data_IF_370288090210
#
_entry.id   IF_370288090210
#
_cell.length_a   1.000
_cell.length_b   1.000
_cell.length_c   1.000
_cell.angle_alpha   90.00
_cell.angle_beta   90.00
_cell.angle_gamma   90.00
#
_symmetry.space_group_name_H-M   'P 1'
#
loop_
_entity.id
_entity.type
_entity.pdbx_description
1 polymer ?
#
# COMPACT_ATOMS: atom_id res chain seq x y z
N UNK A 1 25.52 14.99 -17.34
CA UNK A 1 24.22 15.84 -18.08
C UNK A 1 22.99 16.07 -17.57
N UNK A 2 23.11 17.21 -16.55
CA UNK A 2 21.89 17.10 -16.14
C UNK A 2 20.79 18.10 -16.61
N UNK A 3 19.95 17.25 -17.08
CA UNK A 3 18.61 17.64 -18.19
C UNK A 3 17.64 19.00 -17.15
N UNK A 4 18.05 19.79 -17.98
CA UNK A 4 17.35 20.97 -17.68
C UNK A 4 15.73 20.72 -17.02
N UNK A 5 14.95 20.40 -15.97
CA UNK A 5 13.53 20.20 -16.12
C UNK A 5 12.73 20.98 -15.73
N UNK A 6 13.53 22.04 -15.94
CA UNK A 6 12.83 23.30 -15.87
C UNK A 6 11.59 24.01 -17.20
N UNK A 7 12.20 23.84 -17.84
CA UNK A 7 11.28 24.37 -19.08
C UNK A 7 10.74 23.12 -20.20
N UNK A 8 10.69 21.93 -20.09
CA UNK A 8 9.57 21.16 -20.37
C UNK A 8 7.79 21.93 -20.30
N UNK A 9 7.52 22.37 -21.64
CA UNK A 9 6.08 22.74 -22.27
C UNK A 9 5.08 21.57 -21.54
N UNK A 10 4.48 21.73 -21.01
CA UNK A 10 3.78 21.00 -20.63
C UNK A 10 2.76 19.93 -22.28
N UNK A 11 2.30 20.62 -23.02
CA UNK A 11 2.02 20.54 -24.29
C UNK A 11 2.68 19.77 -24.95
N UNK A 12 4.43 19.87 -24.73
CA UNK A 12 4.95 19.12 -25.59
C UNK A 12 5.42 17.17 -24.65
N UNK A 13 4.59 17.32 -23.99
CA UNK A 13 4.68 15.75 -22.85
C UNK A 13 4.09 14.82 -23.05
N UNK A 14 4.10 13.49 -22.76
CA UNK A 14 3.04 12.59 -23.22
C UNK A 14 2.06 12.72 -22.32
N UNK A 15 1.91 13.56 -21.40
CA UNK A 15 0.76 13.81 -20.51
C UNK A 15 -0.24 14.57 -21.02
N UNK A 16 -0.11 15.35 -22.42
CA UNK A 16 -0.67 16.70 -22.70
C UNK A 16 -2.27 16.22 -22.99
N UNK A 17 -2.54 15.18 -23.26
CA UNK A 17 -3.69 14.63 -23.85
C UNK A 17 -4.90 13.76 -22.65
N UNK A 18 -3.86 13.66 -21.83
CA UNK A 18 -4.49 13.17 -20.01
C UNK A 18 -5.58 13.97 -19.96
N UNK A 19 -6.81 13.69 -19.40
CA UNK A 19 -8.38 14.58 -19.31
C UNK A 19 -8.97 15.21 -20.41
N UNK A 20 -8.00 14.74 -21.70
CA UNK A 20 -8.92 15.54 -22.90
C UNK A 20 -10.33 14.86 -23.07
N UNK A 21 -12.11 15.80 -23.35
CA UNK A 21 -12.61 14.56 -24.04
C UNK A 21 -12.70 13.23 -24.81
N UNK A 22 -11.34 13.65 -25.44
CA UNK A 22 -11.50 12.28 -26.58
C UNK A 22 -10.30 11.18 -25.83
N UNK A 23 -9.63 11.78 -24.88
CA UNK A 23 -9.07 10.76 -23.80
C UNK A 23 -10.11 10.47 -22.55
N UNK A 24 -10.77 10.66 -22.23
CA UNK A 24 -12.05 10.63 -21.34
C UNK A 24 -13.13 9.78 -22.01
N UNK A 25 -13.90 9.78 -22.96
CA UNK A 25 -14.49 8.84 -23.89
C UNK A 25 -13.51 7.53 -23.86
N UNK A 26 -12.37 7.69 -24.58
CA UNK A 26 -11.81 6.64 -25.08
C UNK A 26 -11.54 5.58 -23.84
N UNK A 27 -11.43 6.40 -22.47
CA UNK A 27 -11.35 5.72 -21.25
C UNK A 27 -12.43 5.02 -21.21
N UNK A 28 -13.54 5.54 -20.91
CA UNK A 28 -15.02 5.25 -20.77
C UNK A 28 -15.54 3.81 -21.57
N UNK A 29 -14.98 4.00 -22.83
CA UNK A 29 -15.16 2.83 -23.80
C UNK A 29 -14.31 1.63 -22.89
N UNK A 30 -13.19 1.93 -22.91
CA UNK A 30 -11.78 0.87 -22.28
C UNK A 30 -12.46 0.00 -21.21
N UNK A 31 -13.16 1.13 -20.29
CA UNK A 31 -13.66 0.69 -18.88
C UNK A 31 -14.53 -0.49 -19.16
N UNK A 32 -16.23 -0.21 -20.16
CA UNK A 32 -16.61 -1.09 -20.64
C UNK A 32 -16.12 -2.03 -21.34
N UNK A 33 -15.14 -2.50 -22.31
CA UNK A 33 -14.29 -3.24 -22.70
C UNK A 33 -13.66 -4.51 -21.87
N UNK A 34 -13.45 -3.74 -20.45
CA UNK A 34 -12.70 -4.50 -19.57
C UNK A 34 -13.23 -5.93 -18.87
N UNK A 35 -13.18 -7.03 -19.44
CA UNK A 35 -13.95 -8.02 -18.91
C UNK A 35 -14.39 -8.02 -17.08
N UNK A 36 -13.32 -8.07 -16.51
CA UNK A 36 -12.52 -8.34 -14.87
C UNK A 36 -13.82 -6.97 -14.57
N UNK A 37 -14.33 -6.10 -14.80
CA UNK A 37 -15.32 -4.88 -14.08
C UNK A 37 -16.33 -5.63 -14.25
N UNK A 38 -16.42 -6.07 -15.29
CA UNK A 38 -18.20 -7.19 -15.02
C UNK A 38 -18.52 -8.01 -14.60
N UNK A 39 -17.59 -8.68 -13.81
CA UNK A 39 -17.80 -9.79 -12.77
C UNK A 39 -17.59 -9.01 -11.44
N UNK A 40 -17.51 -7.81 -11.07
CA UNK A 40 -17.96 -7.14 -9.84
C UNK A 40 -19.42 -6.67 -10.02
N UNK A 41 -20.08 -6.80 -8.72
CA UNK A 41 -21.50 -6.60 -8.37
C UNK A 41 -21.60 -5.52 -7.64
N UNK A 42 -22.53 -4.38 -7.28
CA UNK A 42 -23.03 -3.46 -6.34
C UNK A 42 -23.01 -4.14 -5.57
N UNK A 43 -22.65 -5.18 -4.83
CA UNK A 43 -22.48 -5.97 -3.35
C UNK A 43 -21.74 -5.56 -2.43
N UNK A 44 -21.26 -6.02 -0.67
CA UNK A 44 -20.52 -5.87 -0.81
C UNK A 44 -19.44 -6.86 -0.74
N UNK A 45 -18.57 -6.55 -0.79
CA UNK A 45 -17.24 -7.19 -1.52
C UNK A 45 -15.73 -6.97 -1.34
N UNK A 46 -14.68 -8.02 -0.96
CA UNK A 46 -13.39 -7.56 -1.85
C UNK A 46 -13.13 -8.15 -2.77
N UNK A 47 -12.92 -7.84 -3.83
CA UNK A 47 -11.87 -8.39 -5.19
C UNK A 47 -10.48 -7.15 -5.34
N UNK A 48 -9.54 -8.66 -5.66
CA UNK A 48 -8.22 -8.45 -5.73
C UNK A 48 -7.98 -8.94 -7.25
N UNK A 49 -7.57 -8.31 -7.73
CA UNK A 49 -6.40 -8.10 -9.74
C UNK A 49 -5.11 -8.06 -9.23
N UNK A 50 -4.21 -8.84 -9.75
CA UNK A 50 -2.71 -8.46 -9.97
C UNK A 50 -2.49 -7.67 -11.95
N UNK A 51 -1.84 -7.25 -11.98
CA UNK A 51 -1.25 -6.51 -13.11
C UNK A 51 -0.16 -7.37 -13.39
N UNK A 52 -0.33 -8.36 -14.96
CA UNK A 52 0.31 -8.97 -15.43
C UNK A 52 0.13 -8.62 -16.96
N UNK A 53 1.60 -8.19 -17.85
CA UNK A 53 1.93 -7.88 -18.79
C UNK A 53 0.77 -7.02 -19.59
N UNK A 54 0.44 -5.90 -18.77
CA UNK A 54 -0.83 -4.73 -19.26
C UNK A 54 -1.86 -5.63 -19.18
N UNK A 55 -2.45 -6.70 -18.21
CA UNK A 55 -3.37 -7.03 -17.91
C UNK A 55 -3.93 -7.27 -16.66
N UNK A 56 -5.16 -7.09 -16.24
CA UNK A 56 -5.94 -7.06 -14.73
C UNK A 56 -6.23 -8.78 -15.00
N UNK A 57 -5.79 -9.73 -13.86
CA UNK A 57 -5.62 -10.51 -13.77
C UNK A 57 -6.37 -10.95 -11.97
N UNK A 58 -7.58 -11.54 -12.29
CA UNK A 58 -7.90 -12.01 -10.83
C UNK A 58 -7.19 -12.74 -10.19
N UNK A 59 -7.12 -12.50 -8.85
CA UNK A 59 -6.16 -12.59 -7.43
C UNK A 59 -6.64 -14.01 -6.95
N UNK A 60 -6.06 -15.10 -6.58
CA UNK A 60 -7.29 -16.11 -6.04
C UNK A 60 -7.11 -16.11 -4.62
N UNK A 61 -8.60 -15.98 -4.03
CA UNK A 61 -9.34 -15.96 -3.80
C UNK A 61 -8.61 -16.63 -1.90
N UNK A 62 -7.93 -17.62 -1.97
CA UNK A 62 -7.47 -18.53 -1.13
C UNK A 62 -6.00 -17.62 -0.79
N UNK A 63 -5.86 -17.00 -1.75
CA UNK A 63 -4.21 -16.00 -1.67
C UNK A 63 -4.45 -14.80 -0.90
N UNK A 64 -5.98 -14.33 -0.63
CA UNK A 64 -6.24 -12.93 -0.20
C UNK A 64 -5.76 -12.80 0.63
N UNK A 65 -4.70 -11.44 0.96
CA UNK A 65 -3.68 -11.13 2.04
C UNK A 65 -2.10 -12.08 2.14
N UNK A 66 -2.05 -12.24 1.14
CA UNK A 66 -0.68 -12.60 0.40
C UNK A 66 -0.41 -11.78 -1.12
N UNK A 67 0.72 -10.96 -1.08
CA UNK A 67 1.24 -10.09 -2.34
C UNK A 67 2.69 -10.51 -2.12
N UNK A 68 2.90 -9.96 -3.39
CA UNK A 68 4.57 -10.27 -3.84
C UNK A 68 5.43 -9.09 -3.90
N UNK A 69 6.30 -8.59 -3.68
CA UNK A 69 7.17 -7.47 -3.74
C UNK A 69 7.56 -6.82 -5.30
N UNK A 70 7.70 -8.08 -6.00
CA UNK A 70 7.88 -7.44 -7.55
C UNK A 70 6.58 -7.54 -8.20
N UNK A 71 5.52 -7.16 -7.79
CA UNK A 71 3.72 -6.87 -8.14
C UNK A 71 2.87 -5.93 -8.25
N UNK A 72 2.45 -5.49 -8.94
CA UNK A 72 1.46 -4.52 -8.38
C UNK A 72 -0.25 -4.77 -8.58
N UNK A 73 -0.79 -4.42 -7.22
CA UNK A 73 -2.44 -5.09 -7.45
C UNK A 73 -3.22 -3.73 -7.37
N UNK A 74 -4.46 -4.21 -7.84
CA UNK A 74 -5.58 -3.41 -7.57
C UNK A 74 -6.66 -4.41 -6.60
N UNK A 75 -7.22 -3.77 -5.84
CA UNK A 75 -7.66 -4.15 -4.61
C UNK A 75 -8.81 -2.98 -4.62
N UNK A 76 -10.57 -3.85 -4.76
CA UNK A 76 -11.20 -3.15 -4.86
C UNK A 76 -12.60 -3.72 -3.41
N UNK A 77 -12.63 -2.15 -2.16
CA UNK A 77 -13.84 -2.66 -1.35
C UNK A 77 -15.22 -1.87 -1.49
N UNK A 78 -15.90 -2.54 -1.66
CA UNK A 78 -17.58 -2.56 -0.90
C UNK A 78 -17.66 -2.63 -0.03
N UNK A 79 -17.83 -2.04 0.55
CA UNK A 79 -18.77 -1.64 2.05
C UNK A 79 -20.48 -1.06 1.90
N UNK A 80 -21.12 -1.70 2.81
CA UNK A 80 -22.69 -1.15 2.83
C UNK A 80 -22.52 -0.96 3.99
N UNK A 81 -22.49 1.14 4.30
CA UNK A 81 -22.65 1.94 5.50
C UNK A 81 -23.72 3.14 5.52
N UNK A 82 -24.42 3.02 6.42
CA UNK A 82 -25.82 3.58 6.70
C UNK A 82 -26.54 3.62 5.32
N UNK A 83 -27.27 2.21 4.91
CA UNK A 83 -27.60 2.02 3.61
C UNK A 83 -27.32 2.34 2.26
N UNK A 84 -26.39 3.09 2.40
CA UNK A 84 -25.56 3.01 0.79
C UNK A 84 -24.22 2.24 0.38
N UNK A 85 -23.62 2.26 -0.41
CA UNK A 85 -22.39 1.60 -0.81
C UNK A 85 -21.29 2.69 -0.65
N UNK A 86 -20.32 2.28 0.21
CA UNK A 86 -18.72 3.22 -0.34
C UNK A 86 -17.98 2.02 -1.07
N UNK A 87 -17.37 2.51 -2.23
CA UNK A 87 -16.37 1.91 -3.00
C UNK A 87 -14.95 2.74 -3.02
N UNK A 88 -13.75 1.95 -2.51
CA UNK A 88 -12.39 2.05 -2.44
C UNK A 88 -11.70 1.43 -2.70
N UNK A 89 -10.65 1.52 -3.83
CA UNK A 89 -10.04 1.03 -4.86
C UNK A 89 -8.44 1.74 -4.47
N UNK A 90 -7.63 0.64 -3.97
CA UNK A 90 -6.32 0.81 -3.72
C UNK A 90 -5.62 0.00 -4.56
N UNK A 91 -4.49 0.85 -5.32
CA UNK A 91 -3.39 0.99 -5.88
C UNK A 91 -1.63 0.29 -5.06
N UNK A 92 -1.74 -1.06 -4.90
CA UNK A 92 -1.03 -1.55 -3.93
C UNK A 92 0.50 -2.10 -5.20
N UNK A 93 1.76 -0.65 -4.48
CA UNK A 93 2.77 -1.35 -5.40
C UNK A 93 3.62 -1.87 -4.47
N UNK A 94 4.13 -3.36 -4.76
CA UNK A 94 5.38 -3.60 -4.14
C UNK A 94 6.86 -3.04 -4.46
N UNK A 95 7.47 -3.09 -3.68
CA UNK A 95 8.85 -2.67 -3.75
C UNK A 95 9.62 -2.75 -5.11
N UNK A 96 10.07 -3.74 -5.73
CA UNK A 96 10.80 -4.01 -6.52
C UNK A 96 9.96 -4.26 -7.65
N UNK A 97 8.30 -3.96 -7.56
CA UNK A 97 7.22 -3.13 -9.44
C UNK A 97 7.93 -2.74 -10.69
N UNK A 98 7.55 -3.43 -11.37
CA UNK A 98 8.60 -2.45 -12.82
C UNK A 98 7.47 -1.31 -12.71
N UNK A 99 8.34 -0.43 -13.69
CA UNK A 99 7.34 0.94 -14.16
C UNK A 99 6.50 0.91 -14.48
N UNK A 100 6.27 -0.37 -15.51
CA UNK A 100 5.34 -0.71 -16.91
C UNK A 100 4.32 -0.94 -15.82
N UNK A 101 4.11 -2.13 -14.89
CA UNK A 101 3.20 -2.73 -13.90
C UNK A 101 2.36 -1.53 -12.89
N UNK A 102 3.41 -0.62 -12.58
CA UNK A 102 2.78 0.69 -11.63
C UNK A 102 2.17 1.82 -12.79
N UNK A 103 2.29 1.84 -13.93
CA UNK A 103 1.71 2.66 -15.38
C UNK A 103 0.66 1.62 -15.59
N UNK A 104 0.19 0.82 -15.94
CA UNK A 104 -0.45 0.38 -16.15
C UNK A 104 -1.93 -0.32 -14.87
N UNK A 105 -1.37 -0.59 -13.37
CA UNK A 105 -2.24 -0.42 -12.30
C UNK A 105 -2.78 1.06 -12.33
N UNK A 106 -2.00 2.21 -12.41
CA UNK A 106 -2.60 3.45 -12.25
C UNK A 106 -3.78 4.10 -13.58
N UNK A 107 -3.58 3.51 -14.46
CA UNK A 107 -4.08 3.45 -15.96
C UNK A 107 -5.98 2.78 -15.57
N UNK A 108 -5.41 1.01 -15.03
CA UNK A 108 -6.76 0.72 -14.61
C UNK A 108 -7.38 0.99 -13.41
N UNK A 109 -7.09 1.72 -12.54
CA UNK A 109 -7.91 2.10 -11.36
C UNK A 109 -8.52 2.93 -11.64
N UNK A 110 -8.23 3.70 -12.65
CA UNK A 110 -8.76 5.19 -13.21
C UNK A 110 -10.07 4.71 -14.06
N UNK A 111 -9.73 3.36 -14.98
CA UNK A 111 -10.46 2.96 -15.90
C UNK A 111 -11.93 2.34 -15.09
N UNK A 112 -11.25 1.53 -13.96
CA UNK A 112 -12.73 1.16 -12.79
C UNK A 112 -13.01 2.13 -12.25
N UNK A 113 -12.81 3.33 -11.90
CA UNK A 113 -13.38 4.58 -11.44
C UNK A 113 -14.35 5.18 -12.30
N UNK A 114 -13.98 4.94 -13.60
CA UNK A 114 -15.15 5.64 -14.78
C UNK A 114 -16.42 4.57 -14.77
N UNK A 115 -15.50 3.16 -14.94
CA UNK A 115 -16.71 1.90 -14.85
C UNK A 115 -17.85 2.20 -13.51
N UNK A 116 -17.54 2.59 -12.70
CA UNK A 116 -18.68 2.59 -11.20
C UNK A 116 -18.92 4.17 -11.68
N UNK A 117 -18.56 5.00 -12.25
CA UNK A 117 -19.54 6.53 -12.48
C UNK A 117 -18.66 7.43 -11.52
N UNK A 118 -17.32 6.82 -11.23
CA UNK A 118 -16.22 7.78 -10.54
C UNK A 118 -17.33 7.83 -8.98
N UNK A 119 -17.65 7.22 -8.68
CA UNK A 119 -18.06 6.94 -7.20
C UNK A 119 -16.69 6.09 -6.52
N UNK A 120 -15.69 5.66 -6.85
CA UNK A 120 -14.48 5.43 -5.89
C UNK A 120 -13.57 6.29 -5.42
N UNK A 121 -13.29 5.94 -4.45
CA UNK A 121 -12.04 7.11 -3.58
C UNK A 121 -10.63 6.05 -3.99
N UNK A 122 -10.09 6.52 -4.38
CA UNK A 122 -8.51 6.19 -4.85
C UNK A 122 -7.41 6.11 -3.55
N UNK A 123 -6.96 5.12 -3.72
CA UNK A 123 -5.80 5.16 -2.76
C UNK A 123 -4.71 4.29 -3.26
N UNK A 124 -3.37 5.05 -3.37
CA UNK A 124 -2.36 4.31 -3.19
C UNK A 124 -1.29 3.94 -1.63
N UNK A 125 -1.44 2.69 -1.89
CA UNK A 125 -0.69 2.37 -1.22
C UNK A 125 0.67 1.55 -1.78
N UNK A 126 1.89 1.75 -0.79
CA UNK A 126 3.27 1.34 -1.01
C UNK A 126 3.33 0.29 -0.26
N UNK A 127 4.09 -0.68 -0.65
CA UNK A 127 4.97 -2.07 0.05
C UNK A 127 5.64 -1.34 1.40
N UNK A 128 5.29 -1.35 2.61
CA UNK A 128 6.00 -1.60 4.12
C UNK A 128 5.06 0.31 4.27
N UNK A 129 4.50 0.64 3.84
CA UNK A 129 3.66 2.15 4.52
C UNK A 129 1.96 1.82 3.69
N UNK A 130 1.38 0.38 3.83
CA UNK A 130 0.16 0.43 3.86
C UNK A 130 -0.94 0.85 4.86
N UNK A 131 -1.64 1.96 4.69
CA UNK A 131 -2.85 2.82 5.46
C UNK A 131 -3.39 1.57 6.25
N UNK A 132 -3.75 1.57 7.42
CA UNK A 132 -4.66 1.39 8.53
C UNK A 132 -5.83 0.45 7.59
N UNK A 133 -6.23 1.27 6.66
CA UNK A 133 -7.72 1.25 6.20
C UNK A 133 -7.70 -0.52 5.33
N UNK A 134 -6.23 -0.36 4.58
CA UNK A 134 -6.13 -1.47 3.78
C UNK A 134 -5.62 -2.48 4.52
N UNK A 135 -4.81 -2.48 5.27
CA UNK A 135 -4.74 -3.52 6.31
C UNK A 135 -5.52 -4.31 6.96
N UNK A 136 -6.81 -3.38 7.55
CA UNK A 136 -8.28 -3.75 8.15
C UNK A 136 -8.61 -5.26 7.04
N UNK A 137 -8.57 -5.11 5.98
CA UNK A 137 -9.32 -5.91 4.96
C UNK A 137 -8.24 -7.11 5.53
N UNK A 138 -7.83 -7.28 5.53
CA UNK A 138 -7.14 -8.69 5.80
C UNK A 138 -6.63 -9.10 7.60
N UNK A 139 -7.23 -10.76 7.58
CA UNK A 139 -6.69 -11.29 8.90
C UNK A 139 -5.15 -11.06 9.87
N UNK A 140 -4.65 -11.38 8.22
CA UNK A 140 -3.00 -11.24 8.20
C UNK A 140 -2.84 -11.11 6.69
N UNK A 141 -1.34 -10.16 6.85
CA UNK A 141 -0.83 -9.71 5.49
C UNK A 141 0.61 -10.18 5.61
N UNK A 142 1.43 -10.82 4.48
CA UNK A 142 2.39 -11.23 4.10
C UNK A 142 2.73 -10.76 2.37
N UNK A 143 3.74 -10.58 2.65
CA UNK A 143 4.47 -10.05 1.56
C UNK A 143 5.98 -10.67 1.31
N UNK A 144 5.67 -11.27 0.13
CA UNK A 144 6.56 -12.69 -0.06
C UNK A 144 7.89 -11.86 -1.47
N UNK A 145 8.72 -11.93 -1.29
CA UNK A 145 10.07 -12.34 -2.34
C UNK A 145 9.35 -12.81 -3.61
N UNK A 146 9.93 -12.04 -4.70
CA UNK A 146 9.75 -12.08 -6.15
C UNK A 146 8.59 -11.35 -6.51
N UNK A 147 8.11 -12.29 -7.67
CA UNK A 147 6.60 -11.70 -8.29
C UNK A 147 7.00 -12.25 -9.79
N UNK A 148 5.92 -11.97 -11.07
CA UNK A 148 5.10 -12.23 -12.07
C UNK A 148 6.85 -13.29 -12.59
N UNK A 149 7.83 -12.30 -12.88
CA UNK A 149 8.94 -12.70 -13.94
C UNK A 149 9.68 -13.49 -12.96
N UNK A 150 9.77 -13.86 -11.31
CA UNK A 150 10.43 -14.81 -11.09
C UNK A 150 9.55 -15.79 -10.64
N UNK A 151 8.87 -16.55 -11.93
CA UNK A 151 8.04 -17.72 -12.01
C UNK A 151 6.81 -17.83 -10.03
N UNK A 152 5.96 -17.81 -10.59
CA UNK A 152 5.49 -18.32 -9.08
C UNK A 152 5.36 -19.61 -8.96
N UNK A 153 6.37 -19.82 -7.96
CA UNK A 153 6.60 -21.25 -7.41
C UNK A 153 5.53 -21.86 -6.28
N UNK A 154 4.21 -22.61 -6.62
CA UNK A 154 3.27 -22.71 -5.70
C UNK A 154 4.47 -23.75 -4.41
N UNK A 155 4.59 -23.53 -3.37
CA UNK A 155 5.80 -24.08 -2.31
C UNK A 155 4.92 -25.25 -2.25
N UNK A 156 5.75 -26.26 -2.14
CA UNK A 156 5.15 -27.28 -1.31
C UNK A 156 5.90 -28.05 -0.47
N UNK A 157 5.46 -27.89 0.86
CA UNK A 157 6.72 -27.66 2.12
C UNK A 157 7.51 -29.03 2.19
N UNK A 158 8.00 -29.78 1.68
CA UNK A 158 9.03 -30.77 1.38
C UNK A 158 9.92 -30.25 0.40
N UNK A 159 9.72 -29.65 -0.31
CA UNK A 159 10.94 -28.92 -1.52
C UNK A 159 10.93 -27.09 -1.38
N UNK A 160 10.66 -26.69 -0.39
CA UNK A 160 10.78 -25.54 0.17
C UNK A 160 12.09 -24.61 0.57
N UNK A 161 12.42 -24.35 0.44
CA UNK A 161 14.15 -23.26 0.76
C UNK A 161 13.13 -22.65 2.09
N UNK A 162 14.34 -22.13 3.19
CA UNK A 162 13.72 -21.74 4.49
C UNK A 162 13.91 -20.36 4.26
N UNK A 163 13.25 -19.39 4.38
CA UNK A 163 13.10 -17.95 4.41
C UNK A 163 12.44 -17.24 6.16
N UNK A 164 13.10 -16.05 5.87
CA UNK A 164 12.97 -15.51 7.00
C UNK A 164 11.38 -13.96 6.90
N UNK A 165 10.71 -14.25 7.78
CA UNK A 165 9.40 -13.16 7.82
C UNK A 165 9.17 -12.38 8.94
N UNK A 166 9.82 -11.10 8.39
CA UNK A 166 9.60 -10.30 9.52
C UNK A 166 8.49 -8.96 10.00
N UNK A 167 7.96 -9.82 10.79
CA UNK A 167 6.90 -9.35 11.90
C UNK A 167 7.14 -8.13 12.95
N UNK A 168 6.51 -6.63 12.02
CA UNK A 168 6.38 -5.71 12.74
C UNK A 168 5.18 -4.41 12.92
N UNK A 169 5.50 -3.71 13.34
CA UNK A 169 4.08 -2.71 13.61
C UNK A 169 3.74 -2.27 15.12
N UNK A 170 2.87 -1.53 15.35
CA UNK A 170 2.06 -0.74 16.39
C UNK A 170 0.62 -1.03 16.00
N UNK A 171 -0.12 -1.78 17.33
CA UNK A 171 -1.53 -1.80 17.40
C UNK A 171 -2.30 -2.22 16.39
N UNK A 172 -2.95 -1.91 15.46
CA UNK A 172 -3.88 -2.06 14.13
C UNK A 172 -2.93 -2.13 13.03
N UNK A 173 -1.65 -1.79 13.10
CA UNK A 173 -0.65 -1.54 12.05
C UNK A 173 0.40 -2.87 12.21
N UNK A 174 0.07 -3.74 12.10
CA UNK A 174 1.01 -4.65 11.96
C UNK A 174 1.48 -5.48 10.78
N UNK A 175 2.72 -5.90 10.18
CA UNK A 175 2.72 -6.52 8.93
C UNK A 175 3.77 -7.49 9.20
N UNK A 176 3.53 -8.15 7.85
CA UNK A 176 4.43 -9.70 7.40
C UNK A 176 5.41 -8.92 5.94
N UNK A 177 6.66 -9.16 6.09
CA UNK A 177 7.23 -9.41 5.00
C UNK A 177 8.55 -10.31 5.21
N UNK A 178 9.11 -10.86 3.93
CA UNK A 178 10.19 -11.59 3.74
C UNK A 178 11.03 -10.49 3.85
N UNK A 179 12.44 -11.30 4.38
CA UNK A 179 13.04 -10.23 4.47
C UNK A 179 14.77 -11.02 4.16
N UNK A 180 16.07 -11.47 4.23
CA UNK A 180 17.46 -12.27 3.59
C UNK A 180 17.65 -12.76 5.18
N UNK A 181 17.49 -14.28 4.55
CA UNK A 181 17.78 -15.27 5.91
C UNK A 181 18.93 -14.92 6.47
N UNK A 182 19.21 -13.62 7.24
CA UNK A 182 20.36 -13.74 7.76
C UNK A 182 20.56 -12.94 9.22
N UNK A 183 21.64 -13.07 10.17
CA UNK A 183 21.12 -12.25 11.31
C UNK A 183 20.84 -11.46 11.51
N UNK A 184 21.69 -10.69 10.63
CA UNK A 184 21.56 -9.33 10.06
C UNK A 184 19.90 -8.56 10.29
N UNK A 185 19.27 -9.02 9.13
CA UNK A 185 17.83 -9.07 9.52
C UNK A 185 16.92 -8.66 10.85
N UNK A 186 17.62 -9.59 11.35
CA UNK A 186 16.83 -9.61 12.80
C UNK A 186 17.34 -8.59 14.04
N UNK A 187 16.41 -8.50 14.75
CA UNK A 187 16.26 -7.13 15.47
C UNK A 187 15.79 -7.77 17.18
N UNK A 188 16.08 -7.14 18.26
CA UNK A 188 14.82 -7.16 19.50
C UNK A 188 13.96 -6.72 19.54
N UNK A 189 13.42 -5.58 19.17
CA UNK A 189 12.19 -4.84 18.71
C UNK A 189 11.26 -5.47 18.32
N UNK A 190 11.22 -6.72 17.32
CA UNK A 190 10.53 -7.21 16.79
C UNK A 190 10.08 -8.65 16.67
N UNK A 191 9.32 -9.27 15.92
CA UNK A 191 9.16 -10.64 15.95
C UNK A 191 9.44 -11.23 14.29
N UNK A 192 10.03 -12.67 14.59
CA UNK A 192 10.18 -13.35 13.04
C UNK A 192 10.17 -14.43 13.43
N UNK A 193 9.96 -14.78 11.85
CA UNK A 193 9.28 -16.25 11.71
C UNK A 193 10.48 -16.95 10.78
N UNK A 194 11.28 -18.02 11.10
CA UNK A 194 11.64 -18.90 10.53
C UNK A 194 10.59 -19.90 9.72
N UNK A 195 10.71 -19.87 8.45
CA UNK A 195 9.58 -20.73 8.07
C UNK A 195 10.78 -21.85 7.37
N UNK A 196 10.75 -23.47 7.93
CA UNK A 196 11.58 -24.56 7.27
C UNK A 196 10.77 -25.28 6.59
N UNK A 197 9.64 -24.90 6.15
CA UNK A 197 8.65 -25.54 5.42
C UNK A 197 7.58 -26.47 6.71
N UNK A 198 7.77 -27.65 7.03
CA UNK A 198 7.62 -28.32 8.41
C UNK A 198 7.68 -27.62 10.09
N UNK A 199 8.34 -26.82 9.70
CA UNK A 199 8.70 -26.08 10.90
C UNK A 199 8.42 -24.68 10.93
N UNK A 200 7.84 -24.23 11.70
CA UNK A 200 7.73 -22.65 12.07
C UNK A 200 8.22 -21.93 12.94
N UNK A 201 9.68 -21.67 13.04
CA UNK A 201 9.74 -21.20 14.17
C UNK A 201 9.58 -20.11 14.61
N UNK A 202 8.76 -19.69 15.35
CA UNK A 202 8.35 -18.10 15.77
C UNK A 202 8.96 -17.73 17.01
N UNK A 203 10.22 -16.78 16.42
CA UNK A 203 11.20 -15.82 17.40
C UNK A 203 10.47 -14.48 17.72
N UNK A 204 10.15 -14.33 19.58
CA UNK A 204 10.01 -13.35 19.57
C UNK A 204 11.38 -12.21 20.27
N UNK A 205 11.26 -11.11 20.03
CA UNK A 205 12.26 -10.49 20.16
C UNK A 205 11.60 -9.70 21.67
N UNK A 206 12.70 -9.32 22.64
CA UNK A 206 12.28 -9.09 24.27
C UNK A 206 12.18 -8.18 24.16
N UNK A 207 11.84 -6.63 23.38
CA UNK A 207 11.33 -5.88 23.39
C UNK A 207 9.96 -5.87 21.79
N UNK A 208 9.74 -6.71 21.18
CA UNK A 208 8.31 -7.04 20.60
C UNK A 208 7.24 -6.72 21.34
N UNK A 209 6.29 -5.73 20.58
CA UNK A 209 4.90 -5.89 21.11
C UNK A 209 4.10 -6.95 21.27
N UNK A 210 2.88 -6.80 21.95
CA UNK A 210 1.58 -7.73 22.02
C UNK A 210 1.28 -7.82 21.02
N UNK A 211 0.92 -6.72 20.24
CA UNK A 211 0.47 -6.74 18.88
C UNK A 211 1.20 -7.85 17.35
N UNK A 212 2.44 -7.14 17.42
CA UNK A 212 3.38 -8.13 16.91
C UNK A 212 3.18 -10.00 17.38
N UNK A 213 3.77 -9.88 18.31
CA UNK A 213 3.11 -11.28 19.26
C UNK A 213 1.73 -12.13 18.78
N UNK A 214 0.98 -11.52 18.63
CA UNK A 214 -0.20 -11.83 18.22
C UNK A 214 -0.38 -11.89 16.85
N UNK A 215 0.18 -10.90 15.74
CA UNK A 215 -0.02 -11.06 14.29
C UNK A 215 1.08 -12.21 13.99
N UNK A 216 2.26 -12.60 14.43
CA UNK A 216 3.21 -13.41 14.60
C UNK A 216 2.33 -15.14 14.64
N UNK A 217 2.01 -15.21 15.92
CA UNK A 217 1.15 -16.52 16.22
C UNK A 217 -0.19 -16.59 14.82
N UNK A 218 -0.52 -15.40 14.96
CA UNK A 218 -1.86 -15.65 13.64
C UNK A 218 -1.71 -15.84 11.98
N UNK A 219 -0.31 -15.93 11.84
CA UNK A 219 0.56 -15.52 10.88
C UNK A 219 1.02 -17.32 10.90
N UNK A 220 1.80 -17.36 11.42
CA UNK A 220 2.26 -19.05 11.70
C UNK A 220 1.00 -20.00 11.48
N UNK A 221 -0.37 -19.64 12.59
CA UNK A 221 -1.58 -20.76 12.38
C UNK A 221 -2.05 -21.01 11.09
N UNK A 222 -2.08 -19.15 10.27
CA UNK A 222 -2.52 -19.40 9.01
C UNK A 222 -1.28 -20.07 7.76
N UNK A 223 -0.47 -20.39 8.03
CA UNK A 223 0.98 -20.69 6.90
C UNK A 223 0.52 -22.45 7.58
N UNK A 224 0.98 -22.98 8.37
CA UNK A 224 0.06 -24.19 8.88
C UNK A 224 -1.50 -24.53 8.32
N UNK A 225 -2.18 -23.69 8.09
CA UNK A 225 -3.55 -24.14 7.57
C UNK A 225 -3.35 -24.13 6.52
N UNK A 226 -3.23 -23.02 5.30
CA UNK A 226 -2.30 -23.35 4.03
C UNK A 226 -2.03 -24.45 3.45
N UNK A 227 -1.11 -24.76 4.44
CA UNK A 227 -0.45 -26.54 4.54
C UNK A 227 -1.01 -27.47 4.95
N UNK A 228 -2.48 -27.90 5.09
CA UNK A 228 -3.01 -28.49 5.81
C UNK A 228 -2.66 -29.21 7.27
N UNK A 229 -2.15 -28.00 7.90
CA UNK A 229 -1.41 -28.54 9.62
C UNK A 229 -0.37 -29.31 9.50
N UNK A 230 0.44 -29.44 8.47
CA UNK A 230 1.29 -30.31 8.52
C UNK A 230 2.82 -29.85 9.26
N UNK A 231 2.88 -27.91 9.31
CA UNK A 231 3.97 -27.73 9.76
C UNK A 231 3.53 -27.50 11.21
N UNK A 232 4.62 -27.98 12.03
CA UNK A 232 5.22 -27.79 13.79
C UNK A 232 5.53 -26.11 14.04
N UNK A 233 4.70 -25.41 14.61
CA UNK A 233 4.99 -23.97 15.42
C UNK A 233 5.87 -24.39 16.67
N UNK A 234 6.98 -23.52 16.74
CA UNK A 234 8.19 -23.59 17.75
C UNK A 234 7.85 -22.54 17.59
N UNK A 235 7.63 -21.58 19.04
CA UNK A 235 7.55 -20.78 19.74
C UNK A 235 8.95 -20.22 20.31
N UNK A 236 9.84 -19.40 20.48
CA UNK A 236 11.34 -18.96 20.99
C UNK A 236 11.21 -17.50 21.24
N UNK A 237 11.41 -17.41 22.92
CA UNK A 237 11.95 -16.23 23.27
C UNK A 237 13.20 -15.71 23.19
N UNK A 238 13.63 -14.87 22.50
CA UNK A 238 14.84 -13.98 23.10
C UNK A 238 15.95 -14.38 24.01
N UNK A 239 17.02 -15.19 23.83
CA UNK A 239 17.69 -15.60 24.65
C UNK A 239 17.32 -17.53 25.28
N UNK A 240 16.43 -18.02 24.50
CA UNK A 240 16.44 -19.61 24.04
C UNK A 240 16.50 -20.29 23.13
N UNK A 241 16.96 -19.73 22.24
CA UNK A 241 17.52 -20.10 20.71
C UNK A 241 18.83 -20.96 20.65
N UNK A 242 19.37 -20.97 22.02
CA UNK A 242 20.87 -21.45 21.80
C UNK A 242 21.25 -22.81 20.67
N UNK A 243 20.39 -23.33 20.51
CA UNK A 243 20.54 -24.46 19.41
C UNK A 243 19.58 -24.63 18.30
N UNK A 244 18.24 -23.71 18.08
CA UNK A 244 17.80 -24.47 16.90
C UNK A 244 17.87 -23.13 16.23
N UNK A 245 18.60 -22.11 16.25
CA UNK A 245 18.56 -20.89 15.15
C UNK A 245 19.71 -21.40 14.61
N UNK A 246 21.32 -21.90 15.44
CA UNK A 246 22.39 -22.37 14.57
C UNK A 246 21.97 -23.22 13.25
N UNK A 247 21.50 -24.12 13.18
CA UNK A 247 20.97 -24.46 11.96
C UNK A 247 20.66 -23.66 10.34
N UNK A 248 20.33 -22.04 11.09
CA UNK A 248 20.15 -21.40 9.66
C UNK A 248 21.03 -20.42 9.80
N UNK A 249 21.84 -20.05 11.14
CA UNK A 249 22.72 -19.17 11.02
C UNK A 249 23.82 -19.53 11.40
N UNK A 250 25.08 -19.73 11.10
CA UNK A 250 26.71 -20.48 11.03
C UNK A 250 27.27 -19.71 12.22
N UNK A 251 26.65 -18.68 12.68
CA UNK A 251 27.39 -17.82 13.97
C UNK A 251 26.13 -17.22 14.65
N UNK A 252 25.51 -17.83 15.22
CA UNK A 252 24.22 -16.87 16.32
C UNK A 252 24.62 -16.89 17.18
N UNK A 253 24.90 -15.36 17.56
CA UNK A 253 25.20 -14.90 18.70
C UNK A 253 24.54 -13.15 19.06
N UNK A 254 24.09 -13.32 19.87
CA UNK A 254 23.03 -12.17 20.50
C UNK A 254 23.52 -11.07 20.02
N UNK A 255 25.08 -10.53 19.87
CA UNK A 255 25.55 -9.38 19.46
C UNK A 255 25.81 -9.31 18.42
N UNK A 256 25.13 -10.28 17.42
CA UNK A 256 24.87 -10.24 15.70
C UNK A 256 23.57 -9.63 15.29
N UNK A 257 22.65 -9.95 16.68
CA UNK A 257 21.23 -9.62 16.64
C UNK A 257 21.51 -8.03 15.84
N UNK A 258 20.84 -7.68 14.94
CA UNK A 258 21.03 -6.29 14.29
C UNK A 258 20.60 -5.70 15.20
N UNK A 259 20.92 -4.27 15.79
CA UNK A 259 20.96 -3.01 16.24
C UNK A 259 20.05 -2.19 15.90
N UNK A 260 19.64 -2.59 14.75
CA UNK A 260 18.13 -1.60 13.77
C UNK A 260 17.24 -2.32 14.78
N UNK A 261 17.30 -0.81 16.11
CA UNK A 261 15.68 -0.46 16.54
C UNK A 261 14.57 -1.25 15.37
N UNK A 262 13.58 -2.08 15.58
CA UNK A 262 12.54 -1.84 14.82
C UNK A 262 11.91 -0.46 13.58
N UNK A 263 12.17 -0.93 12.93
CA UNK A 263 11.78 0.24 12.02
C UNK A 263 11.43 1.43 13.07
N UNK A 264 12.07 2.91 13.07
CA UNK A 264 11.44 3.62 14.50
C UNK A 264 10.29 3.36 13.68
N UNK A 265 9.31 3.55 15.37
CA UNK A 265 8.43 4.10 15.27
C UNK A 265 8.06 5.66 14.19
N UNK A 266 8.94 5.91 13.56
CA UNK A 266 9.52 7.12 12.82
C UNK A 266 8.04 7.02 11.62
N UNK A 267 6.97 6.69 11.78
CA UNK A 267 5.77 6.90 11.90
C UNK A 267 5.30 7.40 12.83
N UNK A 268 6.37 8.49 13.53
CA UNK A 268 6.16 9.86 14.44
C UNK A 268 4.94 10.55 14.00
N UNK A 269 3.54 9.98 13.93
CA UNK A 269 2.77 10.15 13.40
C UNK A 269 2.02 11.40 14.05
N UNK A 270 2.05 12.42 13.15
CA UNK A 270 1.39 13.26 13.79
C UNK A 270 2.14 15.07 13.89
N UNK A 271 3.53 15.19 13.92
CA UNK A 271 4.12 16.42 13.97
C UNK A 271 3.80 17.11 12.60
N UNK A 272 4.08 16.48 11.55
CA UNK A 272 3.73 17.43 10.15
C UNK A 272 2.47 17.51 10.00
N UNK A 273 2.08 19.04 10.32
CA UNK A 273 0.17 18.92 10.04
C UNK A 273 0.59 20.34 8.91
N UNK A 274 0.33 20.23 7.34
CA UNK A 274 0.62 21.01 6.53
C UNK A 274 -0.41 20.84 5.50
N UNK A 275 -1.07 22.08 4.71
CA UNK A 275 -2.16 22.05 4.11
C UNK A 275 -1.57 22.79 2.44
N UNK A 276 -2.26 22.61 1.57
CA UNK A 276 -1.56 23.20 0.01
C UNK A 276 -3.22 23.18 -0.70
N UNK A 277 -3.11 24.11 -1.24
CA UNK A 277 -3.91 24.83 -2.06
C UNK A 277 -3.50 24.77 -3.72
N UNK A 278 -3.98 23.41 -4.59
CA UNK A 278 -3.55 23.55 -5.79
C UNK A 278 -4.54 24.80 -6.40
N UNK A 279 -4.45 25.77 -7.48
CA UNK A 279 -5.11 26.09 -8.10
C UNK A 279 -4.52 26.61 -9.64
N UNK A 280 -5.65 26.86 -10.68
CA UNK A 280 -5.59 27.31 -11.81
C UNK A 280 -5.63 28.59 -12.10
N UNK A 281 -6.40 29.58 -11.21
CA UNK A 281 -7.15 31.41 -11.43
C UNK A 281 -5.69 32.09 -11.71
N UNK A 282 -4.28 31.57 -11.82
CA UNK A 282 -2.99 32.34 -12.36
C UNK A 282 -3.06 32.18 -13.65
N UNK A 283 -4.04 31.44 -14.25
CA UNK A 283 -3.32 30.45 -15.75
C UNK A 283 -2.66 29.48 -16.08
N UNK A 284 -2.01 29.23 -14.55
CA UNK A 284 -0.72 28.04 -14.49
C UNK A 284 -1.32 27.43 -13.24
N UNK A 285 -1.00 25.94 -13.17
CA UNK A 285 -1.51 24.93 -12.09
C UNK A 285 -0.27 25.48 -10.94
N UNK A 286 -0.72 25.83 -9.86
CA UNK A 286 0.49 26.37 -8.30
C UNK A 286 0.11 25.80 -7.37
N UNK A 287 0.63 25.30 -6.73
CA UNK A 287 0.80 25.08 -5.31
C UNK A 287 1.22 25.58 -4.36
N UNK A 288 0.45 26.56 -3.35
CA UNK A 288 0.44 27.14 -2.69
C UNK A 288 0.25 26.53 -0.83
N UNK A 289 1.12 27.08 0.04
CA UNK A 289 0.79 26.48 1.40
C UNK A 289 -0.35 27.43 1.85
N UNK A 290 -1.00 27.17 2.68
CA UNK A 290 -2.38 27.95 3.34
C UNK A 290 -2.53 27.27 4.90
N UNK A 291 -2.92 28.21 5.47
CA UNK A 291 -3.69 27.80 6.77
C UNK A 291 -4.12 26.08 7.34
N UNK A 292 -3.43 25.87 7.96
CA UNK A 292 -4.16 24.23 8.44
C UNK A 292 -5.51 24.63 9.18
N UNK A 293 -6.56 24.12 8.31
CA UNK A 293 -7.95 24.63 9.04
C UNK A 293 -8.88 24.25 8.01
N UNK A 294 -10.37 23.70 8.03
CA UNK A 294 -11.49 22.94 7.63
C UNK A 294 -12.06 24.11 6.93
N UNK A 295 -11.59 25.88 7.36
CA UNK A 295 -12.04 26.84 7.16
C UNK A 295 -11.88 27.19 5.50
N UNK A 296 -10.30 26.68 5.18
CA UNK A 296 -10.11 27.08 4.37
C UNK A 296 -10.18 26.03 2.79
N UNK A 297 -11.13 25.09 3.02
CA UNK A 297 -11.92 24.27 2.02
C UNK A 297 -12.42 24.83 1.34
N UNK A 298 -12.45 25.05 -0.06
CA UNK A 298 -13.40 25.44 -0.96
C UNK A 298 -13.49 24.73 -2.07
N UNK A 299 -15.28 24.74 -2.21
CA UNK A 299 -15.39 23.83 -3.54
C UNK A 299 -14.97 24.07 -4.91
N UNK A 300 -14.31 25.22 -5.34
CA UNK A 300 -13.87 25.65 -6.52
C UNK A 300 -12.42 24.89 -6.55
N UNK A 301 -11.54 24.59 -5.82
CA UNK A 301 -10.49 24.19 -5.94
C UNK A 301 -9.91 22.48 -5.45
N UNK A 302 -8.49 22.19 -5.38
CA UNK A 302 -8.04 21.47 -5.30
C UNK A 302 -7.01 21.36 -3.92
N UNK A 303 -7.18 20.64 -2.54
CA UNK A 303 -5.97 20.59 -1.38
C UNK A 303 -5.46 19.58 -0.92
N UNK A 304 -4.16 19.80 -0.85
CA UNK A 304 -3.44 18.73 -0.28
C UNK A 304 -3.49 18.58 1.67
N UNK A 305 -3.81 17.82 2.29
CA UNK A 305 -4.15 18.16 3.21
C UNK A 305 -2.99 16.55 4.16
N UNK A 306 -1.45 17.03 4.66
CA UNK A 306 -0.73 16.21 5.10
C UNK A 306 -0.83 16.07 6.39
N UNK A 307 -1.10 15.10 7.14
CA UNK A 307 -2.00 14.98 8.18
C UNK A 307 -0.81 14.34 8.95
N UNK A 308 0.54 13.93 8.25
CA UNK A 308 1.75 13.13 8.87
C UNK A 308 1.69 11.87 8.74
N UNK A 309 0.95 10.81 8.72
CA UNK A 309 0.65 9.69 8.41
C UNK A 309 0.27 8.99 7.23
N UNK A 310 -1.13 10.10 6.45
CA UNK A 310 -1.50 10.41 5.17
C UNK A 310 -1.61 11.16 4.43
N UNK A 311 -1.45 11.55 3.40
CA UNK A 311 -1.25 12.81 2.93
C UNK A 311 -3.19 12.29 1.64
N UNK A 312 -3.88 13.26 1.93
CA UNK A 312 -5.49 13.42 1.29
C UNK A 312 -5.02 14.66 -0.11
N UNK A 313 -5.80 13.75 -0.89
CA UNK A 313 -6.18 15.08 -2.19
C UNK A 313 -7.43 15.04 -1.94
N UNK A 314 -7.64 16.06 -1.54
CA UNK A 314 -9.32 16.56 -1.34
C UNK A 314 -9.74 17.50 -2.78
N UNK A 315 -10.94 16.93 -3.41
CA UNK A 315 -11.08 17.64 -4.54
C UNK A 315 -12.37 18.01 -4.39
N UNK A 316 -12.27 19.98 -4.78
CA UNK A 316 -13.42 20.34 -4.57
C UNK A 316 -14.76 20.09 -5.96
N UNK A 317 -15.85 20.19 -5.67
CA UNK A 317 -16.84 19.40 -6.85
C UNK A 317 -16.39 20.64 -8.02
N UNK A 318 -16.21 22.00 -7.49
CA UNK A 318 -16.11 23.10 -8.84
C UNK A 318 -14.70 22.97 -9.23
N UNK A 319 -13.82 22.42 -8.48
CA UNK A 319 -12.59 22.46 -9.25
C UNK A 319 -12.26 22.20 -10.86
N UNK A 320 -10.88 23.18 -11.61
CA UNK A 320 -10.99 22.83 -12.45
C UNK A 320 -10.36 21.10 -13.10
N UNK A 321 -10.59 20.66 -14.33
CA UNK A 321 -10.40 19.38 -14.85
C UNK A 321 -8.71 19.47 -15.03
N UNK A 322 -8.01 20.56 -14.51
CA UNK A 322 -6.57 19.98 -14.32
C UNK A 322 -6.28 20.34 -12.88
N UNK A 323 -6.91 21.07 -11.97
CA UNK A 323 -6.90 20.69 -10.73
C UNK A 323 -7.31 19.21 -10.34
N UNK A 324 -8.36 18.84 -10.86
CA UNK A 324 -8.71 17.08 -10.44
C UNK A 324 -7.70 16.22 -11.07
N UNK A 325 -7.23 16.27 -11.98
CA UNK A 325 -6.31 15.06 -13.16
C UNK A 325 -4.69 15.60 -12.52
N UNK A 326 -4.20 16.51 -11.72
CA UNK A 326 -3.15 16.95 -11.52
C UNK A 326 -2.78 16.63 -10.29
N UNK A 327 -3.91 16.87 -9.11
CA UNK A 327 -3.79 16.53 -7.58
C UNK A 327 -3.12 15.39 -7.28
N UNK A 328 -2.98 14.29 -7.55
CA UNK A 328 -2.01 13.25 -7.37
C UNK A 328 -0.72 13.53 -7.44
N UNK A 329 -0.18 13.98 -8.53
CA UNK A 329 1.01 14.46 -9.25
C UNK A 329 1.38 15.50 -8.40
N UNK A 330 0.86 16.38 -7.60
CA UNK A 330 1.26 17.38 -7.11
C UNK A 330 1.60 16.92 -5.14
N UNK A 331 0.76 15.83 -4.96
CA UNK A 331 0.86 15.43 -3.90
C UNK A 331 2.23 14.55 -3.88
N UNK A 332 2.83 14.04 -5.01
CA UNK A 332 4.21 12.80 -5.14
C UNK A 332 4.97 14.10 -5.50
N UNK A 333 5.05 15.20 -5.74
CA UNK A 333 5.87 16.27 -5.75
C UNK A 333 6.06 16.83 -4.24
N UNK A 334 4.89 17.20 -4.04
CA UNK A 334 5.31 17.66 -2.31
C UNK A 334 5.64 16.71 -1.61
N UNK A 335 5.79 15.42 -1.67
CA UNK A 335 6.07 14.47 -0.76
C UNK A 335 7.77 14.50 -0.69
N UNK A 336 8.38 15.06 -2.09
CA UNK A 336 9.57 15.09 -2.05
C UNK A 336 9.87 16.27 -2.16
N UNK A 337 9.38 17.59 -2.55
CA UNK A 337 9.72 19.00 -1.72
C UNK A 337 9.83 18.75 -0.31
N UNK A 338 9.23 18.69 0.32
CA UNK A 338 9.22 18.64 1.86
C UNK A 338 9.84 17.45 2.68
N UNK A 339 10.52 16.52 1.57
CA UNK A 339 11.01 15.05 2.19
C UNK A 339 10.68 14.02 2.87
N UNK A 340 9.83 14.24 2.68
CA UNK A 340 8.46 13.42 3.01
C UNK A 340 8.77 11.96 2.73
N UNK A 341 8.58 11.02 3.35
CA UNK A 341 8.85 9.24 2.92
C UNK A 341 7.93 9.42 1.65
N UNK A 342 8.63 8.78 0.78
CA UNK A 342 7.70 8.56 -0.74
C UNK A 342 6.42 7.79 -0.74
N UNK A 343 6.57 6.76 0.47
CA UNK A 343 5.31 5.87 0.43
C UNK A 343 4.64 6.41 1.14
N UNK A 344 4.71 7.29 1.81
CA UNK A 344 3.25 7.50 2.48
C UNK A 344 2.09 7.37 1.69
N UNK A 345 0.66 6.75 1.96
CA UNK A 345 -0.66 6.40 1.34
C UNK A 345 -1.16 7.78 0.91
N UNK A 346 -1.91 8.46 -0.42
CA UNK A 346 -1.90 9.11 -0.95
C UNK A 346 -3.11 8.89 -0.98
N UNK A 347 -4.52 9.49 -0.32
CA UNK A 347 -5.79 9.23 -0.67
C UNK A 347 -6.34 10.17 -1.53
N UNK A 348 -6.80 9.70 -2.18
CA UNK A 348 -7.58 11.10 -3.56
C UNK A 348 -9.13 10.68 -3.44
N UNK A 349 -9.75 11.77 -2.83
CA UNK A 349 -11.29 11.73 -2.69
C UNK A 349 -11.87 12.98 -3.41
N UNK A 350 -13.26 13.23 -3.33
CA UNK A 350 -13.98 14.13 -4.13
C UNK A 350 -14.78 14.82 -2.63
N UNK A 351 -15.31 16.16 -2.70
CA UNK A 351 -15.90 16.42 -1.65
C UNK A 351 -17.02 15.94 -1.10
N UNK A 352 -17.33 15.51 -0.16
CA UNK A 352 -18.49 14.78 0.36
C UNK A 352 -18.29 13.34 0.44
N UNK A 353 -17.03 13.15 0.20
CA UNK A 353 -16.32 11.62 0.45
C UNK A 353 -15.85 11.87 1.57
N UNK A 354 -15.87 10.17 2.22
CA UNK A 354 -14.97 9.87 3.37
C UNK A 354 -15.00 11.51 4.30
N UNK A 355 -15.91 12.12 4.75
CA UNK A 355 -16.48 13.13 5.74
C UNK A 355 -15.90 12.98 7.15
N UNK A 356 -16.00 12.13 7.74
CA UNK A 356 -16.01 11.69 8.75
C UNK A 356 -13.81 12.12 8.92
N UNK A 357 -13.28 11.20 8.27
CA UNK A 357 -12.16 11.23 7.93
C UNK A 357 -11.27 12.45 7.95
N UNK A 358 -11.55 13.36 7.04
CA UNK A 358 -11.37 14.89 6.84
C UNK A 358 -11.60 15.76 7.57
N UNK A 359 -12.63 15.50 8.04
CA UNK A 359 -13.28 15.68 9.98
C UNK A 359 -12.04 15.67 10.83
N UNK A 360 -11.37 14.57 10.66
CA UNK A 360 -10.51 13.73 12.11
C UNK A 360 -8.98 14.55 11.57
N UNK A 361 -8.85 15.11 10.30
CA UNK A 361 -7.66 15.70 10.17
C UNK A 361 -7.66 17.40 10.76
N UNK A 362 -8.50 17.40 11.21
CA UNK A 362 -8.63 19.00 11.72
C UNK A 362 -8.93 18.73 13.13
N UNK A 363 -8.88 18.03 13.51
CA UNK A 363 -8.96 18.11 15.47
C UNK A 363 -7.39 17.55 15.73
#
# INVERSE_FOLDING_TARGET
>A
METDTKNLKFEDSNIAMLGSDVEIKLREKRANDEPEWHTVKEEPCLRIWRIEKFNVKPWPKDQYGTFYQGDTYIVLSIIKKDDKLEFKAHMCVGKESTCDETGTAAYKIVELDDFFHRQITLIYEAQDYESKMFLSYFKTIIILEGGIDSGFVKVKPEEYRPRLLHVRGIASWVHSSEVPLEIGSMNNGDEFIIDDGLTLYNWRGSKSSSFEKFHGTTLCEKIKGDRRSKPKIITIDEGEEKDLLKKFFESFSQDKLGTKQGIPDDMKMGCHKKMMKLSDEGGKLEMTEVPYGKDQLKSDDTFLIDRGDNIYVWVGKGASNDEKRFGFIFAKKYQDLEKRTKNLPIITLEEGQMQPEIDMCFK
#
